data_IF_987088597564
#
_entry.id   IF_987088597564
#
_cell.length_a   1.000
_cell.length_b   1.000
_cell.length_c   1.000
_cell.angle_alpha   90.00
_cell.angle_beta   90.00
_cell.angle_gamma   90.00
#
_symmetry.space_group_name_H-M   'P 1'
#
loop_
_entity.id
_entity.type
_entity.pdbx_description
1 polymer ?
#
# COMPACT_ATOMS: atom_id res chain seq x y z
N UNK A 1 -17.29 23.69 1.76
CA UNK A 1 -16.85 22.28 0.85
C UNK A 1 -16.10 21.81 1.12
N UNK A 2 -15.84 20.31 0.57
CA UNK A 2 -14.97 19.21 0.37
C UNK A 2 -13.41 19.86 -0.15
N UNK A 3 -12.47 19.40 0.72
CA UNK A 3 -10.99 19.63 0.45
C UNK A 3 -10.67 18.26 -0.05
N UNK A 4 -9.29 18.67 -1.25
CA UNK A 4 -8.63 17.18 -1.30
C UNK A 4 -8.94 15.50 -0.13
N UNK A 5 -8.49 16.16 0.54
CA UNK A 5 -8.46 15.40 2.01
C UNK A 5 -9.56 14.86 2.55
N UNK A 6 -10.81 15.82 2.19
CA UNK A 6 -12.50 14.95 2.52
C UNK A 6 -12.30 14.37 1.58
N UNK A 7 -11.82 14.60 -0.24
CA UNK A 7 -11.99 12.99 -1.19
C UNK A 7 -11.34 12.10 -1.16
N UNK A 8 -10.07 12.22 -0.21
CA UNK A 8 -9.25 10.98 -0.45
C UNK A 8 -10.20 9.72 0.87
N UNK A 9 -10.64 10.41 2.09
CA UNK A 9 -11.21 9.74 2.86
C UNK A 9 -12.53 9.28 2.78
N UNK A 10 -13.43 9.62 1.58
CA UNK A 10 -14.67 8.87 1.01
C UNK A 10 -14.16 7.99 -0.40
N UNK A 11 -12.67 7.48 -0.79
CA UNK A 11 -12.58 6.47 -1.40
C UNK A 11 -13.32 5.42 -1.02
N UNK A 12 -13.73 4.85 -1.99
CA UNK A 12 -14.06 3.61 -1.55
C UNK A 12 -13.07 2.14 -1.88
N UNK A 13 -12.05 2.14 -3.05
CA UNK A 13 -10.87 1.54 -3.24
C UNK A 13 -9.76 2.31 -3.84
N UNK A 14 -8.37 1.48 -3.56
CA UNK A 14 -7.35 2.04 -4.30
C UNK A 14 -7.35 2.88 -5.86
N UNK A 15 -8.45 2.27 -6.49
CA UNK A 15 -8.63 3.19 -7.91
C UNK A 15 -9.19 4.16 -8.11
N UNK A 16 -10.24 3.93 -6.84
CA UNK A 16 -10.71 5.02 -6.34
C UNK A 16 -9.39 6.48 -5.98
N UNK A 17 -8.92 5.95 -5.02
CA UNK A 17 -8.28 6.61 -4.37
C UNK A 17 -6.75 6.88 -5.11
N UNK A 18 -6.27 6.63 -6.38
CA UNK A 18 -6.06 6.59 -6.88
C UNK A 18 -6.05 7.80 -8.60
N UNK A 19 -7.34 7.23 -8.59
CA UNK A 19 -7.95 8.53 -9.28
C UNK A 19 -8.35 9.75 -8.69
N UNK A 20 -8.76 9.56 -7.32
CA UNK A 20 -8.78 11.05 -6.78
C UNK A 20 -7.66 12.03 -6.84
N UNK A 21 -6.00 11.24 -6.46
CA UNK A 21 -5.24 12.04 -6.53
C UNK A 21 -4.61 12.15 -7.75
N UNK A 22 -4.93 11.88 -9.12
CA UNK A 22 -4.36 11.59 -10.65
C UNK A 22 -5.61 13.14 -10.69
N UNK A 23 -6.81 13.39 -10.12
CA UNK A 23 -7.71 14.45 -10.26
C UNK A 23 -7.66 15.26 -9.36
N UNK A 24 -7.01 15.66 -8.61
CA UNK A 24 -6.67 16.85 -7.79
C UNK A 24 -5.23 17.48 -8.12
N UNK A 25 -4.34 16.42 -8.78
CA UNK A 25 -3.43 17.28 -9.80
C UNK A 25 -3.28 17.66 -10.87
N UNK A 26 -4.05 17.23 -11.86
CA UNK A 26 -4.50 18.42 -13.29
C UNK A 26 -5.23 19.18 -13.08
N UNK A 27 -6.19 19.01 -11.78
CA UNK A 27 -7.22 20.31 -12.00
C UNK A 27 -7.41 20.94 -10.36
N UNK A 28 -6.22 21.79 -10.05
CA UNK A 28 -6.68 22.34 -8.36
C UNK A 28 -8.08 23.10 -8.85
N UNK A 29 -8.69 23.80 -9.40
CA UNK A 29 -9.85 24.05 -9.90
C UNK A 29 -11.28 23.27 -9.84
N UNK A 30 -11.18 21.97 -10.37
CA UNK A 30 -12.03 20.96 -10.73
C UNK A 30 -12.32 20.22 -9.68
N UNK A 31 -11.70 20.35 -8.78
CA UNK A 31 -12.25 20.15 -7.11
C UNK A 31 -13.18 21.65 -7.20
N UNK A 32 -14.02 21.82 -7.96
CA UNK A 32 -14.78 23.35 -7.91
C UNK A 32 -15.49 23.52 -6.59
N UNK A 33 -14.98 24.66 -5.90
CA UNK A 33 -16.37 25.14 -4.48
C UNK A 33 -17.67 24.46 -5.12
N UNK A 34 -18.18 23.81 -5.52
CA UNK A 34 -19.33 23.48 -5.58
C UNK A 34 -20.20 24.21 -4.66
N UNK A 35 -20.94 25.17 -5.47
CA UNK A 35 -21.63 26.61 -4.92
C UNK A 35 -22.60 26.25 -4.29
N UNK A 36 -23.32 25.36 -4.52
CA UNK A 36 -24.27 24.72 -4.03
C UNK A 36 -24.32 23.64 -3.68
N UNK A 37 -24.56 23.44 -1.75
CA UNK A 37 -24.90 22.05 -1.56
C UNK A 37 -26.28 21.54 -2.22
N UNK A 38 -26.34 19.97 -2.20
CA UNK A 38 -27.23 19.43 -2.85
C UNK A 38 -28.41 19.35 -1.67
N UNK A 39 -29.75 19.22 -2.57
CA UNK A 39 -30.89 19.37 -1.33
C UNK A 39 -30.87 18.53 -0.12
N UNK A 40 -31.40 18.47 0.90
CA UNK A 40 -31.76 17.64 1.68
C UNK A 40 -32.50 15.97 1.18
N UNK A 41 -32.45 15.02 1.49
CA UNK A 41 -32.95 14.15 0.85
C UNK A 41 -34.82 13.51 1.42
N UNK A 42 -35.34 13.77 0.19
CA UNK A 42 -36.27 14.09 -0.18
C UNK A 42 -36.90 12.84 -1.38
N UNK A 43 -38.47 12.68 -1.10
CA UNK A 43 -38.58 11.73 -2.26
C UNK A 43 -38.47 11.76 -3.52
N UNK A 44 -38.19 13.21 -4.17
CA UNK A 44 -38.41 13.97 -5.68
C UNK A 44 -36.46 14.30 -5.84
N UNK A 45 -35.93 14.46 -4.91
CA UNK A 45 -34.87 15.11 -4.79
C UNK A 45 -33.70 13.97 -3.90
N UNK A 46 -32.34 14.56 -4.07
CA UNK A 46 -31.58 13.54 -3.38
C UNK A 46 -30.29 14.18 -3.57
N UNK A 47 -28.97 14.53 -2.68
CA UNK A 47 -27.71 14.95 -3.10
C UNK A 47 -27.37 13.19 -3.53
N UNK A 48 -26.00 13.73 -4.10
CA UNK A 48 -25.15 12.75 -4.66
C UNK A 48 -25.31 11.47 -4.06
N UNK A 49 -25.86 10.06 -4.68
CA UNK A 49 -25.72 9.01 -3.46
C UNK A 49 -24.24 8.80 -2.91
N UNK A 50 -22.73 9.47 -3.91
CA UNK A 50 -21.94 9.11 -3.25
C UNK A 50 -21.34 9.80 -2.31
N UNK A 51 -21.01 11.37 -2.52
CA UNK A 51 -20.40 12.81 -1.51
C UNK A 51 -21.56 12.47 -0.20
N UNK A 52 -23.04 12.38 -1.02
CA UNK A 52 -24.02 12.96 -0.05
C UNK A 52 -24.06 14.45 0.56
N UNK A 53 -23.06 15.43 -0.20
CA UNK A 53 -23.03 16.64 0.06
C UNK A 53 -23.37 17.82 -1.31
N UNK A 54 -22.86 17.29 -2.32
CA UNK A 54 -23.36 17.76 -3.22
C UNK A 54 -24.23 17.54 -4.18
N UNK A 55 -25.38 18.31 -5.52
CA UNK A 55 -26.38 17.78 -5.89
C UNK A 55 -25.70 17.07 -6.68
N UNK A 56 -26.86 15.98 -7.10
CA UNK A 56 -26.79 15.31 -8.45
C UNK A 56 -27.21 15.61 -9.57
N UNK A 57 -25.65 15.21 -10.66
CA UNK A 57 -26.20 16.16 -12.38
C UNK A 57 -27.33 15.66 -12.78
N UNK A 58 -28.02 16.50 -12.97
CA UNK A 58 -29.75 16.14 -14.04
C UNK A 58 -28.87 15.74 -15.56
N UNK A 59 -29.72 14.20 -16.11
CA UNK A 59 -29.58 14.19 -16.85
C UNK A 59 -29.38 15.00 -18.56
N UNK A 60 -29.96 15.96 -18.07
CA UNK A 60 -30.43 17.19 -19.57
C UNK A 60 -28.78 17.71 -19.54
N UNK A 61 -28.29 17.91 -18.28
CA UNK A 61 -26.80 18.46 -18.48
C UNK A 61 -25.44 17.81 -19.10
N UNK A 62 -25.85 16.43 -18.79
CA UNK A 62 -24.86 15.58 -19.78
C UNK A 62 -24.55 15.54 -20.77
N UNK A 63 -23.07 15.49 -21.69
CA UNK A 63 -22.88 14.64 -22.92
C UNK A 63 -23.39 13.66 -23.22
N UNK A 64 -23.55 13.20 -24.56
CA UNK A 64 -24.23 12.11 -24.82
C UNK A 64 -23.03 10.69 -24.04
N UNK A 65 -21.74 10.94 -24.24
CA UNK A 65 -20.91 10.19 -23.56
C UNK A 65 -21.28 9.93 -22.31
N UNK A 66 -21.55 10.46 -21.62
CA UNK A 66 -21.66 10.37 -20.03
C UNK A 66 -23.28 9.82 -19.31
N UNK A 67 -24.47 9.52 -20.47
CA UNK A 67 -25.89 9.18 -19.56
C UNK A 67 -26.12 8.18 -19.04
N UNK A 68 -25.03 7.00 -19.63
CA UNK A 68 -25.34 5.58 -19.32
C UNK A 68 -24.77 5.98 -17.50
N UNK A 69 -23.88 6.73 -17.28
CA UNK A 69 -23.49 7.41 -15.80
C UNK A 69 -24.63 7.90 -15.09
N UNK A 70 -25.07 8.86 -15.98
CA UNK A 70 -25.91 9.60 -15.53
C UNK A 70 -26.86 9.37 -14.30
N UNK A 71 -27.20 7.94 -15.06
CA UNK A 71 -27.96 6.90 -14.59
C UNK A 71 -27.75 6.76 -12.59
N UNK A 72 -26.94 7.19 -12.16
CA UNK A 72 -26.42 7.12 -11.15
C UNK A 72 -26.65 8.54 -10.00
N UNK A 73 -27.26 9.63 -10.55
CA UNK A 73 -27.10 10.75 -9.93
C UNK A 73 -26.38 11.45 -9.35
N UNK A 74 -24.40 11.44 -9.52
CA UNK A 74 -23.44 11.64 -8.83
C UNK A 74 -23.11 12.54 -9.30
N UNK A 75 -22.97 13.67 -8.71
CA UNK A 75 -22.33 15.23 -8.62
C UNK A 75 -20.95 15.33 -9.80
N UNK A 76 -20.39 16.35 -10.55
CA UNK A 76 -19.47 16.12 -11.60
C UNK A 76 -18.22 15.82 -10.89
N UNK A 77 -17.94 16.12 -9.54
CA UNK A 77 -17.08 15.45 -8.46
C UNK A 77 -16.81 13.90 -8.74
N UNK A 78 -17.48 13.58 -8.34
CA UNK A 78 -18.00 12.18 -8.04
C UNK A 78 -17.58 11.39 -9.37
N UNK A 79 -18.63 11.56 -10.67
CA UNK A 79 -18.68 10.79 -11.78
C UNK A 79 -17.27 11.34 -12.34
N UNK A 80 -16.49 12.04 -12.39
CA UNK A 80 -15.18 12.10 -12.76
C UNK A 80 -14.65 11.10 -11.96
N UNK A 81 -14.05 11.19 -10.71
CA UNK A 81 -13.62 10.29 -10.02
C UNK A 81 -13.71 9.00 -10.44
N UNK A 82 -15.11 8.57 -10.28
CA UNK A 82 -15.63 7.22 -10.79
C UNK A 82 -14.92 6.75 -12.06
N UNK A 83 -15.08 7.35 -12.89
CA UNK A 83 -14.85 7.24 -14.38
C UNK A 83 -13.77 7.02 -14.50
N UNK A 84 -12.49 7.76 -13.93
CA UNK A 84 -11.34 7.57 -14.05
C UNK A 84 -10.98 6.36 -13.46
N UNK A 85 -11.64 6.11 -11.98
CA UNK A 85 -11.43 4.45 -11.94
C UNK A 85 -11.33 3.38 -12.26
N UNK A 86 -12.42 3.20 -12.92
CA UNK A 86 -12.71 1.99 -13.67
C UNK A 86 -11.33 1.39 -14.57
N UNK A 87 -10.22 2.45 -15.03
CA UNK A 87 -8.93 2.12 -15.68
C UNK A 87 -7.87 2.07 -15.08
N UNK A 88 -8.02 2.00 -13.65
CA UNK A 88 -6.99 2.18 -12.56
C UNK A 88 -6.91 1.06 -11.73
N UNK A 89 -7.79 0.05 -12.04
CA UNK A 89 -8.46 -1.54 -10.68
C UNK A 89 -7.15 -2.34 -11.39
N UNK A 90 -6.53 -2.61 -12.45
CA UNK A 90 -4.86 -3.47 -12.01
C UNK A 90 -3.91 -2.54 -11.82
N UNK A 91 -3.89 -1.34 -11.64
CA UNK A 91 -2.75 -0.40 -11.26
C UNK A 91 -2.68 -0.67 -10.25
N UNK A 92 -4.21 -0.16 -9.07
CA UNK A 92 -4.23 0.07 -7.86
C UNK A 92 -3.62 -1.09 -6.86
N UNK A 93 -4.53 -2.03 -7.82
CA UNK A 93 -3.82 -4.07 -7.29
C UNK A 93 -2.41 -4.18 -6.74
N UNK A 94 -1.54 -3.81 -7.64
CA UNK A 94 -0.09 -3.81 -7.44
C UNK A 94 0.61 -2.91 -6.56
N UNK A 95 -0.16 -1.63 -6.13
CA UNK A 95 0.57 -0.69 -5.21
C UNK A 95 0.50 -0.79 -3.65
N UNK A 96 1.04 0.11 -3.70
CA UNK A 96 0.74 0.38 -1.91
C UNK A 96 0.96 1.82 -1.34
N UNK A 97 0.06 1.71 -0.09
CA UNK A 97 -0.12 2.94 -0.23
C UNK A 97 1.06 3.94 1.02
N UNK A 98 1.27 4.62 1.05
CA UNK A 98 2.14 4.67 2.72
C UNK A 98 1.64 6.28 2.83
N UNK A 99 0.76 6.30 4.33
CA UNK A 99 0.93 7.46 5.38
C UNK A 99 1.67 7.63 6.24
N UNK A 100 2.38 8.42 5.62
CA UNK A 100 4.01 9.31 6.31
C UNK A 100 3.24 10.35 7.46
N UNK A 101 3.74 10.24 9.07
CA UNK A 101 3.82 11.40 9.58
C UNK A 101 4.85 11.19 10.15
N UNK A 102 5.70 12.69 9.93
CA UNK A 102 7.11 12.83 10.09
C UNK A 102 7.73 13.97 10.40
N UNK A 103 9.23 14.11 11.09
CA UNK A 103 9.43 15.49 11.50
C UNK A 103 9.20 16.74 10.59
N UNK A 104 9.40 16.41 9.14
CA UNK A 104 9.18 16.76 8.21
C UNK A 104 8.98 16.28 6.83
N UNK A 105 8.26 17.03 5.78
CA UNK A 105 8.14 16.29 4.87
C UNK A 105 9.74 16.25 3.91
N UNK A 106 10.01 15.30 3.14
CA UNK A 106 11.11 15.70 2.16
C UNK A 106 11.18 16.66 1.41
N UNK A 107 12.10 17.32 0.80
CA UNK A 107 11.86 18.45 -0.19
C UNK A 107 11.66 17.89 -1.69
N UNK A 108 11.82 16.90 -2.03
CA UNK A 108 12.11 15.98 -2.81
C UNK A 108 10.84 15.54 -3.26
N UNK A 109 9.83 15.18 -1.96
CA UNK A 109 8.36 14.58 -2.31
C UNK A 109 7.58 16.00 -2.86
N UNK A 110 7.83 17.22 -2.02
CA UNK A 110 7.21 18.65 -2.41
C UNK A 110 7.38 19.04 -3.67
N UNK A 111 8.98 18.88 -4.21
CA UNK A 111 8.79 19.59 -5.84
C UNK A 111 8.51 17.96 -7.03
N UNK A 112 8.43 17.20 -6.40
CA UNK A 112 8.52 16.10 -7.25
C UNK A 112 9.21 15.97 -8.49
N UNK A 113 10.18 15.85 -7.67
CA UNK A 113 11.70 15.67 -8.55
C UNK A 113 12.16 14.97 -8.12
N UNK A 114 13.37 13.81 -9.08
CA UNK A 114 14.05 13.29 -9.20
C UNK A 114 13.25 11.84 -8.69
N UNK A 115 14.33 10.83 -8.30
CA UNK A 115 13.96 9.23 -7.72
C UNK A 115 11.97 9.25 -7.18
N UNK A 116 11.87 10.58 -6.56
CA UNK A 116 10.44 10.63 -5.65
C UNK A 116 9.49 10.64 -7.08
N UNK A 117 9.80 11.66 -7.96
CA UNK A 117 8.82 11.61 -9.31
C UNK A 117 8.63 10.89 -10.11
N UNK A 118 9.61 9.36 -10.53
CA UNK A 118 9.91 8.26 -11.14
C UNK A 118 9.28 7.40 -10.94
N UNK A 119 9.30 6.96 -9.29
CA UNK A 119 8.57 6.05 -8.29
C UNK A 119 6.99 5.82 -8.12
N UNK A 120 6.98 8.13 -7.39
CA UNK A 120 5.67 7.83 -7.21
C UNK A 120 4.46 7.73 -8.07
N UNK A 121 3.29 6.34 -7.96
CA UNK A 121 1.92 6.62 -9.27
C UNK A 121 1.06 8.19 -8.17
N UNK A 122 1.31 8.74 -7.29
CA UNK A 122 0.59 9.55 -6.49
C UNK A 122 0.77 10.30 -5.55
N UNK A 123 0.99 11.62 -5.60
CA UNK A 123 0.91 11.95 -3.92
C UNK A 123 0.31 12.79 -3.32
N UNK A 124 -0.22 13.31 -2.00
CA UNK A 124 -0.80 14.00 -1.98
C UNK A 124 -0.22 14.33 0.18
N UNK A 125 0.14 15.93 -0.09
CA UNK A 125 0.40 16.68 0.85
C UNK A 125 -0.35 16.91 1.67
N UNK A 126 -0.25 16.96 2.84
CA UNK A 126 -1.67 16.97 3.44
C UNK A 126 -1.24 18.22 4.66
N UNK A 127 0.27 18.43 4.85
CA UNK A 127 1.02 19.88 5.84
C UNK A 127 2.35 19.38 5.79
N UNK A 128 2.95 19.88 6.30
CA UNK A 128 4.53 20.31 6.63
C UNK A 128 5.11 18.93 7.69
N UNK A 129 4.14 18.16 7.99
CA UNK A 129 4.68 16.74 8.46
C UNK A 129 4.21 15.58 7.71
N UNK A 130 3.21 15.62 7.48
CA UNK A 130 1.82 14.41 6.82
C UNK A 130 1.92 14.52 4.75
N UNK A 131 2.09 13.47 4.56
CA UNK A 131 2.03 12.70 3.49
C UNK A 131 1.14 11.45 2.90
N UNK A 132 0.69 11.41 1.80
CA UNK A 132 -0.12 10.16 1.29
C UNK A 132 0.90 9.91 0.20
N UNK A 133 1.29 8.67 -0.43
CA UNK A 133 2.03 8.31 -1.46
C UNK A 133 2.21 7.10 -1.82
N UNK A 134 1.64 7.02 -2.91
CA UNK A 134 1.74 5.69 -3.93
C UNK A 134 2.22 4.63 -4.53
N UNK A 135 2.78 4.05 -4.31
CA UNK A 135 4.36 3.70 -5.20
C UNK A 135 3.57 2.19 -5.85
N UNK A 136 4.19 1.50 -6.81
CA UNK A 136 4.63 0.00 -6.85
C UNK A 136 4.90 -0.73 -6.11
N UNK A 137 4.36 -1.47 -5.36
CA UNK A 137 4.74 -2.40 -4.12
C UNK A 137 6.00 -3.17 -4.41
N UNK A 138 6.26 -3.42 -5.56
CA UNK A 138 7.63 -4.09 -5.69
C UNK A 138 9.27 -2.83 -5.61
N UNK A 139 8.61 -1.67 -5.39
CA UNK A 139 9.40 -0.26 -5.46
C UNK A 139 9.74 -0.19 -3.99
N UNK A 140 8.87 -0.63 -3.02
CA UNK A 140 9.20 -0.45 -1.63
C UNK A 140 10.28 -0.16 -1.28
N UNK A 141 11.05 -1.38 -1.73
CA UNK A 141 12.49 -1.20 -0.57
C UNK A 141 12.82 -0.26 -1.17
N UNK A 142 13.23 -0.08 -2.28
CA UNK A 142 14.02 0.99 -2.77
C UNK A 142 13.97 2.53 -2.44
N UNK A 143 12.64 2.54 -2.04
CA UNK A 143 12.18 3.24 -2.09
C UNK A 143 12.47 4.27 -0.27
N UNK A 144 12.08 2.90 0.13
CA UNK A 144 13.03 3.06 2.01
C UNK A 144 14.15 3.54 1.59
N UNK A 145 15.16 2.72 0.89
CA UNK A 145 16.40 2.52 1.28
C UNK A 145 16.71 4.29 0.57
N UNK A 146 16.70 4.70 -0.60
CA UNK A 146 16.76 6.15 -0.87
C UNK A 146 16.57 7.17 0.02
N UNK A 147 15.26 6.75 0.90
CA UNK A 147 14.66 7.79 2.01
C UNK A 147 16.02 7.73 3.11
N UNK A 148 16.08 6.34 3.51
CA UNK A 148 17.40 6.31 4.76
C UNK A 148 18.58 6.67 4.05
N UNK A 149 19.13 6.58 2.88
CA UNK A 149 19.85 7.45 2.88
C UNK A 149 20.39 8.88 2.52
N UNK A 150 19.48 9.78 2.32
CA UNK A 150 19.25 11.11 2.12
C UNK A 150 18.75 11.66 3.03
N UNK A 151 18.06 10.70 4.57
CA UNK A 151 17.07 11.52 5.17
C UNK A 151 17.63 11.06 6.63
N UNK A 152 17.88 9.81 6.42
CA UNK A 152 18.90 9.01 7.61
C UNK A 152 18.31 8.89 8.86
N UNK A 153 19.46 9.46 9.86
CA UNK A 153 18.62 9.61 11.57
C UNK A 153 18.33 11.05 11.71
N UNK A 154 17.91 12.05 10.28
CA UNK A 154 17.37 12.96 10.82
C UNK A 154 16.07 13.09 10.72
N UNK A 155 15.45 12.02 9.69
CA UNK A 155 13.90 11.82 9.70
C UNK A 155 13.37 11.25 10.48
N UNK A 156 12.28 11.33 11.54
CA UNK A 156 12.01 10.86 13.00
C UNK A 156 10.12 10.41 12.42
N UNK A 157 9.78 9.90 12.85
CA UNK A 157 8.05 9.70 12.84
C UNK A 157 7.99 8.42 12.45
N UNK A 158 6.59 8.67 11.62
CA UNK A 158 5.90 7.19 11.08
C UNK A 158 5.65 6.79 9.96
N UNK A 159 5.67 5.75 9.04
CA UNK A 159 4.99 5.43 8.13
C UNK A 159 4.15 3.98 7.97
N UNK A 160 2.84 4.34 7.78
CA UNK A 160 1.83 3.63 8.15
C UNK A 160 1.48 2.62 6.41
N UNK A 161 2.24 1.37 6.17
CA UNK A 161 2.18 0.86 5.31
C UNK A 161 1.49 -0.66 4.48
N UNK A 162 0.84 -0.38 3.80
CA UNK A 162 -0.55 -1.14 3.67
C UNK A 162 -0.83 -1.19 1.76
N UNK A 163 -1.32 -2.99 1.30
CA UNK A 163 -1.72 -2.30 0.13
C UNK A 163 -2.63 -2.03 0.15
N UNK A 164 -2.89 -1.62 -1.57
CA UNK A 164 -4.73 -0.38 -1.50
C UNK A 164 -5.55 -1.94 -1.64
N UNK A 165 -7.03 -1.60 -1.56
CA UNK A 165 -8.36 -2.65 -1.07
C UNK A 165 -8.50 -2.74 -3.06
N UNK A 166 -9.12 -3.83 -3.09
CA UNK A 166 -10.06 -4.42 -4.32
C UNK A 166 -11.59 -3.31 -4.60
N UNK A 167 -12.33 -3.27 -4.62
CA UNK A 167 -13.80 -3.21 -4.32
C UNK A 167 -14.54 -4.93 -4.08
N UNK A 168 -14.88 -4.39 -2.73
CA UNK A 168 -15.30 -5.27 -2.04
C UNK A 168 -15.89 -4.61 -0.79
N UNK A 169 -16.38 -5.67 -0.26
CA UNK A 169 -17.15 -5.67 1.46
C UNK A 169 -16.35 -5.50 2.89
N UNK A 170 -14.88 -5.34 3.02
CA UNK A 170 -14.90 -5.44 3.91
C UNK A 170 -14.17 -3.89 4.86
N UNK A 171 -14.54 -2.93 3.84
CA UNK A 171 -13.90 -1.51 4.39
C UNK A 171 -13.91 -1.17 3.39
N UNK A 172 -14.07 0.52 3.00
CA UNK A 172 -13.69 1.41 2.05
C UNK A 172 -11.79 1.44 2.43
N UNK A 173 -11.15 2.14 1.00
CA UNK A 173 -9.45 2.67 1.31
C UNK A 173 -9.88 3.70 2.43
N UNK A 174 -11.20 4.57 2.26
CA UNK A 174 -10.98 5.70 2.93
C UNK A 174 -10.98 5.61 4.90
N UNK A 175 -12.06 4.37 5.03
CA UNK A 175 -11.63 4.42 6.09
C UNK A 175 -10.35 3.59 6.64
N UNK A 176 -9.69 2.83 6.07
CA UNK A 176 -8.58 2.41 5.97
C UNK A 176 -7.38 3.47 6.72
N UNK A 177 -7.49 4.63 5.86
CA UNK A 177 -6.85 5.77 5.43
C UNK A 177 -7.05 6.19 7.02
N UNK A 178 -8.22 6.65 7.35
CA UNK A 178 -8.69 7.15 8.76
C UNK A 178 -7.91 6.37 9.78
N UNK A 179 -8.21 4.78 9.61
CA UNK A 179 -7.80 4.23 10.75
C UNK A 179 -6.16 4.39 11.01
N UNK A 180 -5.59 4.52 9.37
CA UNK A 180 -4.03 4.68 9.97
C UNK A 180 -3.71 6.12 10.44
N UNK A 181 -4.38 7.11 10.45
CA UNK A 181 -4.03 8.51 10.77
C UNK A 181 -4.53 8.66 12.32
N UNK A 182 -6.00 7.56 12.35
CA UNK A 182 -6.17 7.61 14.02
C UNK A 182 -5.01 6.76 14.66
N UNK A 183 -4.21 5.99 14.36
CA UNK A 183 -3.10 5.43 15.29
C UNK A 183 -1.57 5.87 15.11
N UNK A 184 -1.81 7.49 14.53
CA UNK A 184 -0.31 7.78 14.16
C UNK A 184 -0.43 8.87 15.65
N UNK A 185 -0.73 8.93 16.35
CA UNK A 185 -0.22 9.72 17.35
C UNK A 185 0.09 9.03 18.77
N UNK A 186 -0.04 7.79 18.71
CA UNK A 186 0.44 6.78 19.79
C UNK A 186 2.03 6.38 19.56
N UNK A 187 2.61 6.98 18.66
CA UNK A 187 4.56 6.83 18.45
C UNK A 187 4.69 8.20 18.52
N UNK A 188 5.65 8.20 19.55
CA UNK A 188 6.91 9.62 19.72
C UNK A 188 7.69 9.78 18.72
N UNK A 189 8.03 10.89 18.17
CA UNK A 189 8.89 11.57 17.45
C UNK A 189 9.95 10.98 17.37
N UNK A 190 10.95 9.84 18.18
CA UNK A 190 11.98 10.19 18.76
C UNK A 190 12.77 8.76 17.73
N UNK A 191 12.20 8.54 16.62
CA UNK A 191 12.62 7.62 15.33
C UNK A 191 11.84 7.12 14.34
N UNK A 192 13.13 7.11 13.28
CA UNK A 192 11.55 6.93 12.20
C UNK A 192 11.15 5.13 12.11
N UNK A 193 10.16 5.02 12.68
CA UNK A 193 9.30 3.53 12.43
C UNK A 193 8.63 3.08 11.33
N UNK A 194 8.41 1.87 10.54
CA UNK A 194 7.38 1.50 9.91
C UNK A 194 6.14 0.64 10.59
N UNK A 195 5.00 0.64 10.24
CA UNK A 195 3.69 -0.03 10.43
C UNK A 195 3.76 -0.66 8.99
N UNK A 196 3.91 -1.79 9.10
CA UNK A 196 3.86 -2.50 7.62
C UNK A 196 2.70 -3.50 7.75
N UNK A 197 1.76 -3.58 7.23
CA UNK A 197 0.37 -3.88 7.29
C UNK A 197 0.01 -4.93 5.80
N UNK A 198 -0.07 -6.46 6.12
CA UNK A 198 0.56 -6.90 4.91
C UNK A 198 -1.07 -7.12 4.12
N UNK A 199 -2.19 -6.89 4.57
CA UNK A 199 -3.42 -7.05 4.12
C UNK A 199 -3.72 -5.72 4.78
N UNK A 200 -5.00 -4.60 3.93
CA UNK A 200 -5.29 -2.96 4.39
C UNK A 200 -6.44 -3.65 5.77
N UNK A 201 -7.00 -4.22 5.69
CA UNK A 201 -7.88 -4.80 6.78
C UNK A 201 -7.37 -4.89 8.33
N UNK A 202 -5.91 -5.48 8.63
CA UNK A 202 -5.43 -5.41 9.43
C UNK A 202 -5.52 -3.79 10.43
N UNK A 203 -5.62 -2.95 9.82
CA UNK A 203 -5.52 -0.87 10.41
C UNK A 203 -5.99 -1.58 11.37
N UNK A 204 -7.42 -1.68 11.47
CA UNK A 204 -8.76 -1.64 12.28
C UNK A 204 -8.33 -2.94 13.34
N UNK A 205 -7.33 -3.71 13.35
CA UNK A 205 -7.19 -4.79 14.85
C UNK A 205 -5.13 -4.68 14.45
N UNK A 206 -4.97 -4.09 14.85
CA UNK A 206 -3.56 -3.93 14.99
C UNK A 206 -2.84 -4.62 16.29
N UNK A 207 -3.40 -5.37 17.42
CA UNK A 207 -2.83 -5.19 18.61
C UNK A 207 -2.09 -6.68 18.88
N UNK A 208 -3.14 -7.43 17.78
CA UNK A 208 -2.68 -9.24 17.46
C UNK A 208 -1.39 -9.31 16.64
N UNK A 209 -0.88 -8.06 16.05
CA UNK A 209 -0.07 -8.11 15.01
C UNK A 209 1.60 -7.24 16.02
N UNK A 210 0.89 -6.36 16.76
CA UNK A 210 2.17 -6.02 17.21
C UNK A 210 2.56 -6.38 18.62
N UNK A 211 1.73 -7.50 19.17
CA UNK A 211 1.95 -7.85 20.55
C UNK A 211 3.20 -9.30 19.87
N UNK A 212 2.71 -9.97 18.51
CA UNK A 212 3.46 -10.84 17.93
C UNK A 212 5.06 -10.14 17.24
N UNK A 213 5.31 -9.10 17.42
CA UNK A 213 6.26 -8.36 16.55
C UNK A 213 6.24 -8.51 14.84
N UNK A 214 5.27 -8.60 14.12
CA UNK A 214 4.71 -8.35 13.00
C UNK A 214 4.41 -6.89 12.23
N UNK A 215 4.32 -5.73 12.95
CA UNK A 215 3.64 -4.88 13.18
C UNK A 215 4.71 -3.72 12.58
N UNK A 216 5.13 -2.98 13.88
CA UNK A 216 5.97 -1.62 14.17
C UNK A 216 7.50 -2.72 13.87
N UNK A 217 8.27 -1.90 13.32
CA UNK A 217 9.70 -2.14 12.83
C UNK A 217 10.36 -0.54 12.74
N UNK A 218 12.03 -0.53 13.33
CA UNK A 218 12.21 0.77 12.73
C UNK A 218 13.13 0.73 11.45
N UNK A 219 12.95 2.01 10.89
CA UNK A 219 12.74 1.48 9.15
C UNK A 219 14.07 1.22 8.88
N UNK A 220 14.95 0.99 9.56
CA UNK A 220 16.59 0.36 8.85
C UNK A 220 16.35 -1.57 9.52
N UNK A 221 15.61 -1.37 10.40
CA UNK A 221 15.42 -3.07 10.73
C UNK A 221 14.32 -3.69 9.21
N UNK A 222 13.29 -2.56 8.91
CA UNK A 222 12.23 -3.31 8.04
C UNK A 222 13.30 -3.66 6.58
N UNK A 223 13.97 -2.25 6.12
CA UNK A 223 15.00 -2.34 5.10
C UNK A 223 15.70 -3.57 4.68
N UNK A 224 16.12 -4.14 6.01
CA UNK A 224 16.96 -5.16 6.32
C UNK A 224 16.02 -6.19 6.46
N UNK A 225 14.90 -6.46 6.19
CA UNK A 225 13.56 -7.61 6.27
C UNK A 225 13.90 -7.66 4.94
N UNK A 226 13.02 -6.79 4.19
CA UNK A 226 13.06 -6.52 2.74
C UNK A 226 14.42 -6.75 1.62
N UNK A 227 15.78 -6.24 2.27
CA UNK A 227 16.47 -7.18 1.78
C UNK A 227 16.63 -8.76 1.78
N UNK A 228 16.88 -9.12 3.00
CA UNK A 228 16.47 -10.71 3.54
C UNK A 228 15.47 -11.43 2.87
N UNK A 229 13.83 -10.88 2.04
CA UNK A 229 13.06 -11.47 1.44
C UNK A 229 13.71 -11.30 -0.18
N UNK A 230 14.15 -10.66 -0.52
CA UNK A 230 14.78 -10.83 -1.98
C UNK A 230 16.06 -11.31 -2.59
N UNK A 231 16.49 -11.89 -0.63
CA UNK A 231 18.06 -12.81 -1.14
C UNK A 231 17.00 -14.41 -1.09
N UNK A 232 16.13 -14.30 -0.23
CA UNK A 232 15.30 -15.64 -0.24
C UNK A 232 14.63 -16.35 -1.12
N UNK A 233 13.82 -15.27 -1.97
CA UNK A 233 13.10 -15.35 -3.24
C UNK A 233 14.04 -15.59 -4.34
N UNK A 234 15.14 -14.90 -4.30
CA UNK A 234 16.62 -15.61 -5.72
C UNK A 234 17.53 -16.40 -5.06
N UNK A 235 16.98 -16.88 -3.93
CA UNK A 235 18.02 -18.34 -3.95
C UNK A 235 16.91 -19.56 -4.09
N UNK A 236 15.58 -19.56 -3.46
CA UNK A 236 14.90 -20.29 -3.69
C UNK A 236 13.83 -20.09 -4.75
N UNK A 237 13.68 -21.35 -5.60
CA UNK A 237 12.53 -21.09 -6.28
C UNK A 237 11.01 -21.26 -6.15
N UNK A 238 10.08 -20.87 -6.27
CA UNK A 238 8.66 -20.60 -5.99
C UNK A 238 8.34 -22.51 -5.49
N UNK A 239 8.31 -23.28 -5.80
CA UNK A 239 8.55 -24.55 -5.40
C UNK A 239 8.82 -24.96 -3.90
N UNK A 240 10.53 -24.18 -3.60
CA UNK A 240 11.28 -24.76 -2.89
C UNK A 240 10.60 -23.89 -1.74
N UNK A 241 10.12 -22.23 -1.88
CA UNK A 241 9.54 -21.57 -1.06
C UNK A 241 8.58 -22.33 -0.41
N UNK A 242 7.36 -23.11 -1.19
CA UNK A 242 6.14 -23.83 -0.73
C UNK A 242 6.69 -24.70 0.47
N UNK A 243 7.74 -25.77 -0.48
CA UNK A 243 7.86 -26.89 0.51
C UNK A 243 8.79 -26.28 2.28
N UNK A 244 9.52 -25.00 1.88
CA UNK A 244 9.69 -24.70 3.08
C UNK A 244 8.53 -24.35 4.36
N UNK A 245 7.25 -23.62 3.58
CA UNK A 245 6.59 -23.46 4.51
C UNK A 245 5.67 -24.09 4.96
N UNK A 246 5.62 -25.15 4.15
CA UNK A 246 4.91 -26.65 4.41
C UNK A 246 5.81 -27.27 5.93
N UNK A 247 6.86 -27.00 5.43
CA UNK A 247 8.01 -27.71 6.70
C UNK A 247 7.85 -27.14 7.91
N UNK A 248 8.05 -25.90 8.29
CA UNK A 248 7.35 -24.82 9.40
C UNK A 248 6.73 -25.18 9.79
N UNK A 249 5.66 -25.78 9.16
CA UNK A 249 4.21 -26.17 9.71
C UNK A 249 4.17 -27.24 10.10
N UNK A 250 5.03 -28.22 10.05
CA UNK A 250 4.66 -29.27 11.12
C UNK A 250 4.97 -29.48 12.07
N UNK A 251 3.77 -30.20 13.23
CA UNK A 251 4.09 -30.23 14.60
C UNK A 251 4.76 -31.35 14.92
N UNK A 252 5.18 -32.00 14.37
CA UNK A 252 5.85 -33.66 14.59
C UNK A 252 7.06 -33.40 14.47
N UNK A 253 7.90 -33.14 15.46
CA UNK A 253 9.27 -32.99 15.41
C UNK A 253 10.14 -34.15 14.68
N UNK A 254 9.88 -35.18 14.34
CA UNK A 254 10.70 -36.73 14.26
C UNK A 254 10.40 -36.42 12.53
N UNK A 255 9.36 -36.23 12.03
CA UNK A 255 8.98 -36.29 10.79
C UNK A 255 9.73 -34.85 10.16
N UNK A 256 9.61 -33.81 10.89
CA UNK A 256 10.32 -32.07 10.72
C UNK A 256 11.49 -32.83 10.51
N UNK A 257 12.43 -33.40 11.01
CA UNK A 257 13.92 -33.39 10.89
C UNK A 257 14.04 -34.54 9.57
N UNK A 258 13.29 -35.90 9.15
CA UNK A 258 13.51 -36.77 8.40
C UNK A 258 13.04 -35.40 6.64
N UNK A 259 11.99 -34.82 6.70
CA UNK A 259 11.34 -34.13 5.71
C UNK A 259 12.88 -32.73 5.92
N UNK A 260 13.15 -32.38 6.79
CA UNK A 260 14.04 -31.57 6.55
C UNK A 260 15.75 -32.07 5.71
N UNK A 261 15.99 -32.77 5.94
CA UNK A 261 17.08 -33.69 5.53
C UNK A 261 16.70 -33.66 4.38
N UNK A 262 15.57 -34.28 3.87
CA UNK A 262 15.00 -34.61 2.18
C UNK A 262 14.86 -33.19 1.75
N UNK A 263 14.47 -32.32 2.29
CA UNK A 263 14.37 -31.03 1.48
C UNK A 263 15.98 -30.10 1.15
N UNK A 264 16.84 -30.10 2.42
CA UNK A 264 17.86 -29.65 2.12
C UNK A 264 19.10 -30.68 1.03
N UNK A 265 18.70 -31.94 0.99
CA UNK A 265 19.08 -32.53 -0.54
C UNK A 265 18.76 -32.21 -1.69
N UNK A 266 17.40 -31.59 -1.93
CA UNK A 266 17.10 -31.12 -3.63
C UNK A 266 17.66 -29.62 -3.66
N UNK A 267 17.64 -28.69 -2.84
CA UNK A 267 18.32 -27.59 -2.94
C UNK A 267 19.63 -27.33 -3.50
N UNK A 268 19.68 -26.09 -4.09
CA UNK A 268 20.80 -25.35 -4.88
C UNK A 268 22.06 -25.40 -3.42
N UNK A 269 23.39 -25.16 -3.67
CA UNK A 269 24.40 -25.36 -2.63
C UNK A 269 23.95 -23.42 -2.13
N UNK A 270 23.69 -22.89 -2.46
CA UNK A 270 23.42 -21.42 -2.20
C UNK A 270 22.82 -21.62 -1.66
N UNK A 271 21.56 -21.64 -1.77
CA UNK A 271 20.36 -22.09 -0.97
C UNK A 271 20.15 -22.68 0.50
N UNK A 272 21.02 -23.32 0.52
CA UNK A 272 21.51 -24.06 1.70
C UNK A 272 22.41 -23.68 2.58
N UNK A 273 23.23 -22.80 1.96
CA UNK A 273 24.42 -21.67 3.12
C UNK A 273 23.53 -20.59 3.20
N UNK A 274 22.84 -20.41 2.79
CA UNK A 274 21.89 -19.55 3.41
C UNK A 274 20.50 -19.60 4.50
N UNK A 275 20.00 -20.84 4.08
CA UNK A 275 19.39 -21.26 5.06
C UNK A 275 20.18 -21.53 6.35
N UNK A 276 21.24 -22.03 6.28
CA UNK A 276 21.91 -22.22 7.26
C UNK A 276 22.89 -21.33 8.22
N UNK A 277 22.95 -20.40 7.38
CA UNK A 277 23.98 -19.35 7.58
C UNK A 277 22.74 -18.43 8.66
N UNK A 278 21.36 -18.60 7.86
CA UNK A 278 20.32 -17.95 8.71
C UNK A 278 19.87 -18.35 9.96
N UNK A 279 20.10 -19.72 9.98
CA UNK A 279 19.52 -20.82 11.07
C UNK A 279 17.87 -20.72 11.13
N UNK A 280 17.25 -21.03 9.94
CA UNK A 280 16.01 -20.39 9.26
C UNK A 280 14.84 -21.66 10.56
N UNK A 281 15.72 -22.26 10.54
CA UNK A 281 14.54 -23.44 11.38
C UNK A 281 14.59 -23.25 13.00
N UNK A 282 14.92 -22.07 13.48
CA UNK A 282 15.35 -22.06 14.71
C UNK A 282 14.34 -20.50 14.76
N UNK A 283 13.68 -20.19 13.50
CA UNK A 283 13.20 -18.77 13.82
C UNK A 283 12.20 -18.65 14.30
N UNK A 284 11.27 -18.10 14.96
CA UNK A 284 9.90 -17.76 15.07
C UNK A 284 9.05 -17.77 14.21
N UNK A 285 8.12 -18.69 14.43
CA UNK A 285 6.74 -18.77 13.05
C UNK A 285 6.64 -18.00 12.73
N UNK A 286 6.24 -16.81 13.58
CA UNK A 286 5.53 -15.15 13.31
C UNK A 286 6.95 -14.69 11.92
N UNK A 287 7.73 -14.85 12.31
CA UNK A 287 9.29 -14.21 11.47
C UNK A 287 9.23 -14.68 10.16
N UNK A 288 9.29 -16.43 10.29
CA UNK A 288 9.08 -16.94 9.16
C UNK A 288 7.64 -16.47 7.95
N UNK A 289 6.42 -16.59 8.80
CA UNK A 289 5.21 -16.06 8.08
C UNK A 289 5.73 -14.33 7.67
N UNK A 290 6.15 -13.42 8.24
CA UNK A 290 6.58 -12.40 8.23
C UNK A 290 7.10 -12.33 6.17
N UNK A 291 8.25 -12.92 6.41
CA UNK A 291 9.39 -13.09 5.53
C UNK A 291 8.66 -13.62 3.94
N UNK A 292 7.17 -14.37 4.69
CA UNK A 292 6.65 -14.73 3.27
C UNK A 292 5.69 -13.73 3.01
N UNK A 293 4.73 -13.23 3.80
CA UNK A 293 4.36 -11.92 3.83
C UNK A 293 4.89 -11.01 2.94
N UNK A 294 6.08 -10.76 2.81
CA UNK A 294 7.28 -9.64 2.21
C UNK A 294 7.56 -10.09 1.06
N UNK A 295 7.48 -11.23 0.41
CA UNK A 295 7.86 -11.75 -0.86
C UNK A 295 6.94 -11.02 -1.85
N UNK A 296 5.87 -10.28 -1.71
CA UNK A 296 5.01 -9.88 -2.29
C UNK A 296 5.28 -8.42 -2.92
N UNK A 297 6.42 -7.93 -2.31
CA UNK A 297 6.70 -6.29 -1.99
C UNK A 297 8.37 -6.30 -2.82
N UNK A 298 8.82 -7.43 -2.57
CA UNK A 298 10.42 -7.46 -3.30
C UNK A 298 10.33 -8.28 -4.73
N UNK A 299 11.70 -7.56 -5.43
CA UNK A 299 11.96 -7.98 -6.93
C UNK A 299 12.22 -9.70 -7.02
N UNK A 300 12.00 -10.79 -7.72
CA UNK A 300 11.98 -12.17 -8.03
C UNK A 300 13.17 -11.77 -9.82
N UNK A 301 14.84 -11.80 -8.64
CA UNK A 301 15.37 -12.27 -9.80
C UNK A 301 15.64 -13.78 -10.20
N UNK A 302 14.96 -13.97 -11.34
CA UNK A 302 15.83 -15.03 -11.74
C UNK A 302 17.15 -15.05 -11.91
N UNK A 303 18.27 -15.74 -11.67
CA UNK A 303 19.59 -15.84 -11.27
C UNK A 303 19.48 -17.31 -12.19
N UNK A 304 19.66 -16.24 -13.45
CA UNK A 304 19.83 -17.52 -14.64
C UNK A 304 19.34 -17.80 -16.22
N UNK A 305 18.58 -16.57 -16.36
CA UNK A 305 17.95 -16.37 -17.79
C UNK A 305 18.09 -15.06 -18.26
N UNK A 306 18.84 -14.74 -19.08
CA UNK A 306 19.23 -13.04 -19.86
C UNK A 306 17.86 -13.01 -20.41
N UNK A 307 17.07 -11.67 -20.02
CA UNK A 307 16.00 -11.53 -20.24
C UNK A 307 16.37 -10.81 -21.78
N UNK A 308 15.77 -11.39 -22.87
CA UNK A 308 15.60 -11.41 -23.85
C UNK A 308 14.38 -9.66 -23.64
N UNK A 309 15.14 -8.79 -24.21
CA UNK A 309 14.35 -7.66 -24.18
C UNK A 309 13.71 -8.05 -25.28
N UNK A 310 12.65 -7.82 -25.53
CA UNK A 310 11.10 -7.45 -26.81
C UNK A 310 10.18 -6.39 -26.29
N UNK A 311 10.92 -5.41 -27.29
CA UNK A 311 10.12 -3.96 -27.58
C UNK A 311 8.82 -3.97 -26.44
#
# INVERSE_FOLDING_TARGET
>A
MLNTFDWLRRCHSGAELLATLEYSQVDTYLLPPEEEIGPPLSAFERPCPRCWIYPGLKPEALSPKFRDNAKHGYCRSCLAITNRSKALGNVSRVCVVIWGCVSHVPDQLLTRDGFYADKAIGSYIHDEHRFLLLIPRRELKTWIQELLIYHGSDMRGLFHIFPTTGGGQRGSMGEILCGAIYHESRFPMDMLRVRFFSNPFQVFSPGDRDEKGLLTFEAAEFLRLLEMTEIFRSFLRPEEQKALHELVRLKNRKEEQFYWGRFMGYLSQQAKDMLNAWKIRQWPKNRIRLLYELTDYVHYHQNGVKKCQYA
#
